data_IF_702290127468
#
_entry.id   IF_702290127468
#
_cell.length_a   1.000
_cell.length_b   1.000
_cell.length_c   1.000
_cell.angle_alpha   90.00
_cell.angle_beta   90.00
_cell.angle_gamma   90.00
#
_symmetry.space_group_name_H-M   'P 1'
#
loop_
_entity.id
_entity.type
_entity.pdbx_description
1 polymer ?
#
# COMPACT_ATOMS: atom_id res chain seq x y z
N UNK A 1 -40.06 17.19 -9.72
CA UNK A 1 -38.84 16.76 -10.63
C UNK A 1 -37.43 16.77 -9.51
N UNK A 2 -36.97 15.59 -9.22
CA UNK A 2 -35.88 15.86 -8.45
C UNK A 2 -34.89 16.23 -9.38
N UNK A 3 -33.83 16.84 -9.03
CA UNK A 3 -32.55 16.77 -9.63
C UNK A 3 -32.22 15.15 -9.73
N UNK A 4 -31.02 14.70 -10.90
CA UNK A 4 -30.98 13.46 -10.51
C UNK A 4 -29.72 13.88 -9.77
N UNK A 5 -29.14 13.08 -8.91
CA UNK A 5 -27.66 13.79 -8.28
C UNK A 5 -26.49 13.65 -8.62
N UNK A 6 -25.31 14.67 -7.97
CA UNK A 6 -24.38 15.27 -8.87
C UNK A 6 -23.49 14.38 -8.68
N UNK A 7 -23.48 14.33 -10.26
CA UNK A 7 -22.14 13.10 -10.75
C UNK A 7 -20.89 13.83 -10.12
N UNK A 8 -20.22 12.81 -9.44
CA UNK A 8 -19.14 12.76 -9.15
C UNK A 8 -18.31 13.18 -9.93
N UNK A 9 -17.76 14.31 -10.03
CA UNK A 9 -16.49 14.69 -11.63
C UNK A 9 -15.44 14.84 -10.71
N UNK A 10 -15.01 14.08 -9.86
CA UNK A 10 -13.61 14.33 -9.14
C UNK A 10 -12.59 12.83 -9.31
N UNK A 11 -11.80 12.71 -10.06
CA UNK A 11 -10.84 11.82 -10.56
C UNK A 11 -10.34 10.89 -9.36
N UNK A 12 -9.78 11.97 -8.51
CA UNK A 12 -9.05 11.43 -6.97
C UNK A 12 -10.02 10.18 -6.54
N UNK A 13 -11.28 10.07 -6.32
CA UNK A 13 -12.34 9.55 -5.63
C UNK A 13 -12.82 7.89 -6.42
N UNK A 14 -12.24 7.88 -7.89
CA UNK A 14 -12.79 6.37 -8.56
C UNK A 14 -11.33 5.91 -8.56
N UNK A 15 -11.07 4.70 -7.98
CA UNK A 15 -10.34 3.30 -8.33
C UNK A 15 -9.94 3.49 -9.79
N UNK A 16 -9.17 2.06 -9.77
CA UNK A 16 -8.44 2.24 -11.74
C UNK A 16 -9.20 1.26 -12.06
N UNK A 17 -9.78 0.59 -11.14
CA UNK A 17 -11.33 -0.67 -12.03
C UNK A 17 -12.21 -0.33 -12.40
N UNK A 18 -12.57 1.17 -11.66
CA UNK A 18 -14.18 2.08 -12.05
C UNK A 18 -13.41 2.70 -12.93
N UNK A 19 -12.18 3.33 -13.13
CA UNK A 19 -11.43 4.54 -14.33
C UNK A 19 -11.68 3.47 -15.92
N UNK A 20 -11.02 2.03 -15.43
CA UNK A 20 -11.39 0.99 -16.39
C UNK A 20 -12.79 1.06 -17.23
N UNK A 21 -13.46 0.42 -16.02
CA UNK A 21 -15.28 0.40 -16.41
C UNK A 21 -15.62 2.04 -17.09
N UNK A 22 -15.34 2.74 -16.81
CA UNK A 22 -15.62 4.01 -17.70
C UNK A 22 -15.35 4.11 -19.20
N UNK A 23 -14.50 2.95 -19.46
CA UNK A 23 -13.75 2.86 -20.97
C UNK A 23 -14.43 1.57 -21.07
N UNK A 24 -14.82 0.56 -20.60
CA UNK A 24 -15.16 -0.76 -20.51
C UNK A 24 -13.92 -1.52 -21.44
N UNK A 25 -12.87 -1.04 -20.22
CA UNK A 25 -11.49 -1.78 -20.69
C UNK A 25 -11.13 -2.86 -19.45
N UNK A 26 -10.21 -4.00 -19.34
CA UNK A 26 -9.63 -4.60 -18.53
C UNK A 26 -8.36 -4.02 -18.05
N UNK A 27 -7.73 -5.18 -16.94
CA UNK A 27 -6.61 -4.37 -16.89
C UNK A 27 -5.22 -4.42 -17.80
N UNK A 28 -5.28 -5.64 -19.19
CA UNK A 28 -4.93 -6.24 -20.25
C UNK A 28 -5.29 -4.88 -21.10
N UNK A 29 -4.39 -4.16 -21.17
CA UNK A 29 -5.03 -2.42 -21.86
C UNK A 29 -4.26 -3.10 -23.77
N UNK A 30 -5.24 -3.05 -24.70
CA UNK A 30 -4.84 -3.00 -26.21
C UNK A 30 -4.82 -1.73 -26.66
N UNK A 31 -3.91 -1.84 -27.71
CA UNK A 31 -3.70 -0.75 -28.44
C UNK A 31 -5.69 -0.58 -29.28
N UNK A 32 -6.13 -1.17 -29.59
CA UNK A 32 -7.35 -0.86 -30.02
C UNK A 32 -8.66 -0.39 -28.97
N UNK A 33 -8.17 -0.80 -27.92
CA UNK A 33 -9.07 -0.45 -26.56
C UNK A 33 -8.79 1.18 -26.14
N UNK A 34 -7.22 1.59 -26.53
CA UNK A 34 -7.05 2.52 -26.19
C UNK A 34 -7.50 3.76 -27.44
N UNK A 35 -7.91 3.21 -28.81
CA UNK A 35 -8.36 4.01 -29.95
C UNK A 35 -10.15 3.75 -29.52
N UNK A 36 -10.45 2.86 -29.11
CA UNK A 36 -12.25 3.24 -28.21
C UNK A 36 -12.43 3.90 -27.66
N UNK A 37 -11.64 3.96 -26.40
CA UNK A 37 -11.46 5.15 -25.33
C UNK A 37 -11.31 6.28 -25.84
N UNK A 38 -10.23 6.82 -26.24
CA UNK A 38 -10.01 8.08 -27.22
C UNK A 38 -11.70 8.10 -28.41
N UNK A 39 -12.32 7.54 -28.74
CA UNK A 39 -13.52 7.88 -29.66
C UNK A 39 -14.35 7.91 -28.57
N UNK A 40 -14.89 7.54 -27.74
CA UNK A 40 -15.79 7.65 -26.33
C UNK A 40 -15.26 9.35 -25.62
N UNK A 41 -13.73 9.80 -25.39
CA UNK A 41 -14.14 11.13 -24.60
C UNK A 41 -14.00 12.08 -25.97
N UNK A 42 -14.18 11.93 -27.32
CA UNK A 42 -14.45 12.72 -28.33
C UNK A 42 -15.95 12.63 -28.43
N UNK A 43 -16.94 11.72 -28.53
CA UNK A 43 -18.07 11.41 -28.67
C UNK A 43 -18.57 12.28 -26.92
N UNK A 44 -17.86 12.83 -26.06
CA UNK A 44 -17.92 13.91 -24.96
C UNK A 44 -18.09 14.89 -24.66
N UNK A 45 -17.02 15.52 -25.72
CA UNK A 45 -16.88 16.81 -26.10
C UNK A 45 -18.31 17.55 -25.89
N UNK A 46 -17.97 19.07 -25.27
CA UNK A 46 -19.74 19.52 -25.34
C UNK A 46 -20.41 19.94 -26.36
N UNK A 47 -19.57 20.44 -27.47
CA UNK A 47 -20.13 20.70 -28.64
C UNK A 47 -21.18 19.25 -29.45
N UNK A 48 -20.61 18.06 -29.09
CA UNK A 48 -21.17 16.94 -29.35
C UNK A 48 -22.36 16.51 -28.76
N UNK A 49 -22.10 16.76 -27.51
CA UNK A 49 -22.83 15.50 -26.38
C UNK A 49 -23.62 16.70 -25.53
N UNK A 50 -23.68 18.41 -25.95
CA UNK A 50 -24.10 19.21 -25.43
C UNK A 50 -23.85 19.05 -23.57
N UNK A 51 -23.35 18.05 -23.51
CA UNK A 51 -23.33 18.48 -21.78
C UNK A 51 -22.25 19.38 -21.11
N UNK A 52 -22.45 19.62 -19.90
CA UNK A 52 -21.60 20.28 -19.00
C UNK A 52 -19.70 19.82 -19.24
N UNK A 53 -18.97 20.95 -19.90
CA UNK A 53 -17.72 20.97 -20.08
C UNK A 53 -16.83 20.20 -18.93
N UNK A 54 -17.31 20.08 -18.23
CA UNK A 54 -16.93 18.85 -16.45
C UNK A 54 -15.98 17.75 -16.50
N UNK A 55 -17.62 17.52 -17.36
CA UNK A 55 -17.45 15.98 -18.03
C UNK A 55 -16.82 15.57 -18.85
N UNK A 56 -16.33 16.26 -20.01
CA UNK A 56 -15.29 15.96 -20.93
C UNK A 56 -13.89 16.45 -20.22
N UNK A 57 -13.63 17.45 -19.41
CA UNK A 57 -12.71 17.65 -18.79
C UNK A 57 -12.26 16.33 -17.97
N UNK A 58 -13.27 15.37 -17.06
CA UNK A 58 -13.46 14.35 -16.07
C UNK A 58 -12.48 13.31 -16.98
N UNK A 59 -13.41 12.61 -18.60
CA UNK A 59 -12.82 11.62 -19.27
C UNK A 59 -11.75 12.19 -19.95
N UNK A 60 -11.66 13.16 -20.13
CA UNK A 60 -9.90 13.33 -20.75
C UNK A 60 -9.17 13.53 -19.63
N UNK A 61 -9.12 13.55 -18.71
CA UNK A 61 -8.30 13.18 -17.29
C UNK A 61 -8.05 11.56 -16.90
N UNK A 62 -9.02 11.06 -17.03
CA UNK A 62 -9.53 9.83 -16.61
C UNK A 62 -8.69 8.99 -18.14
N UNK A 63 -8.76 9.59 -19.11
CA UNK A 63 -8.23 9.12 -20.42
C UNK A 63 -6.48 9.08 -20.43
N UNK A 64 -5.72 10.15 -19.83
CA UNK A 64 -4.62 10.86 -19.91
C UNK A 64 -3.90 9.53 -18.85
N UNK A 65 -4.63 9.44 -17.70
CA UNK A 65 -3.97 8.69 -16.90
C UNK A 65 -3.84 6.96 -17.78
N UNK A 66 -5.16 6.35 -17.92
CA UNK A 66 -5.00 4.93 -18.80
C UNK A 66 -3.64 4.91 -19.76
N UNK A 67 -3.53 6.31 -21.13
CA UNK A 67 -2.48 5.80 -21.78
C UNK A 67 -1.03 6.73 -21.07
N UNK A 68 -0.61 6.95 -19.89
CA UNK A 68 0.34 6.81 -18.87
C UNK A 68 0.52 5.87 -18.31
N UNK A 69 -0.42 5.22 -17.78
CA UNK A 69 -0.32 3.64 -17.23
C UNK A 69 -0.11 2.46 -18.49
N UNK A 70 -0.31 2.61 -19.83
CA UNK A 70 -0.17 2.07 -20.87
C UNK A 70 1.21 2.41 -20.93
N UNK A 71 1.40 3.03 -21.07
CA UNK A 71 2.93 3.65 -21.61
C UNK A 71 3.83 3.02 -20.87
N UNK A 72 3.84 3.46 -19.90
CA UNK A 72 4.73 2.69 -18.49
C UNK A 72 4.80 1.08 -18.56
N UNK A 73 3.50 0.90 -18.33
CA UNK A 73 3.95 -1.05 -19.12
C UNK A 73 4.43 -1.20 -20.42
N UNK A 74 4.61 -0.57 -21.40
CA UNK A 74 5.49 -0.80 -22.09
C UNK A 74 6.81 -0.19 -22.20
N UNK A 75 7.08 0.40 -21.36
CA UNK A 75 8.62 1.17 -21.30
C UNK A 75 9.60 -0.10 -21.29
N UNK A 76 8.98 -0.83 -20.81
CA UNK A 76 9.79 -2.51 -20.64
C UNK A 76 10.53 -2.62 -21.84
N UNK A 77 9.29 -2.73 -22.36
CA UNK A 77 9.43 -3.54 -23.64
C UNK A 77 10.47 -2.49 -24.98
N UNK A 78 10.57 -1.69 -24.64
CA UNK A 78 11.35 -0.60 -25.57
C UNK A 78 12.71 -1.02 -25.95
N UNK A 79 13.11 -0.70 -26.79
CA UNK A 79 14.96 -1.11 -26.87
C UNK A 79 15.59 0.34 -26.26
N UNK A 80 15.97 0.57 -25.52
CA UNK A 80 17.11 1.69 -25.32
C UNK A 80 18.05 1.68 -26.05
N UNK A 81 17.98 2.95 -26.38
CA UNK A 81 19.06 3.86 -27.56
C UNK A 81 19.91 4.05 -26.50
N UNK A 82 21.48 3.59 -26.71
CA UNK A 82 22.55 3.69 -26.27
C UNK A 82 22.82 5.23 -26.10
N UNK A 83 21.51 6.47 -26.21
CA UNK A 83 21.94 7.63 -25.80
C UNK A 83 21.55 8.14 -24.30
N UNK A 84 22.91 8.81 -23.69
CA UNK A 84 22.46 9.27 -22.34
C UNK A 84 21.23 10.16 -22.94
N UNK A 85 19.77 9.96 -22.07
CA UNK A 85 19.02 10.69 -22.06
C UNK A 85 19.23 11.59 -21.02
N UNK A 86 19.73 12.54 -21.37
CA UNK A 86 19.97 13.39 -19.62
C UNK A 86 18.41 14.00 -19.08
N UNK A 87 18.68 13.65 -17.77
CA UNK A 87 17.37 13.51 -16.70
C UNK A 87 16.60 15.36 -17.22
N UNK A 88 15.48 15.10 -17.61
CA UNK A 88 14.49 16.75 -17.39
C UNK A 88 13.93 16.08 -16.95
N UNK A 89 13.79 17.44 -15.19
CA UNK A 89 12.70 17.11 -14.34
C UNK A 89 11.58 17.50 -15.14
N UNK A 90 10.64 16.87 -14.69
CA UNK A 90 9.04 17.45 -14.93
C UNK A 90 8.85 18.55 -15.25
N UNK A 91 8.74 19.15 -16.22
CA UNK A 91 8.59 20.68 -16.58
C UNK A 91 7.62 21.47 -15.30
N UNK A 92 7.91 22.16 -14.63
CA UNK A 92 7.52 22.22 -12.89
C UNK A 92 6.29 23.75 -13.99
N UNK A 93 5.13 23.26 -14.05
CA UNK A 93 4.16 24.67 -14.67
C UNK A 93 4.15 26.27 -13.96
N UNK A 94 4.79 26.34 -13.21
CA UNK A 94 4.76 27.49 -12.72
C UNK A 94 6.25 28.60 -13.09
N UNK A 95 5.26 29.53 -13.72
CA UNK A 95 6.26 30.67 -14.42
C UNK A 95 7.31 30.85 -13.62
N UNK A 96 8.37 30.95 -14.31
CA UNK A 96 9.91 31.48 -13.63
C UNK A 96 9.99 32.22 -12.95
N UNK A 97 8.64 33.69 -13.33
CA UNK A 97 9.13 35.10 -12.65
C UNK A 97 8.10 34.59 -11.14
N UNK A 98 7.10 33.49 -11.12
CA UNK A 98 6.55 33.31 -9.50
C UNK A 98 7.57 32.38 -8.73
N UNK A 99 8.35 31.84 -9.44
CA UNK A 99 9.65 31.09 -8.52
C UNK A 99 10.54 32.01 -7.87
N UNK A 100 10.35 32.82 -8.83
CA UNK A 100 11.87 34.47 -8.39
C UNK A 100 11.30 34.92 -7.12
N UNK A 101 10.01 35.13 -7.25
CA UNK A 101 9.28 36.03 -6.59
C UNK A 101 9.11 35.16 -5.02
N UNK A 102 8.97 33.86 -5.32
CA UNK A 102 8.86 33.02 -3.77
C UNK A 102 10.13 32.96 -3.21
N UNK A 103 11.17 32.47 -4.00
CA UNK A 103 12.82 32.78 -3.69
C UNK A 103 13.09 34.34 -2.90
N UNK A 104 13.11 35.53 -3.26
CA UNK A 104 13.16 36.68 -2.54
C UNK A 104 12.20 36.88 -1.44
N UNK A 105 10.99 36.84 -1.30
CA UNK A 105 10.12 36.27 -0.26
C UNK A 105 11.11 35.80 0.64
N UNK A 106 11.08 34.55 0.69
CA UNK A 106 11.84 33.36 1.49
C UNK A 106 13.10 34.09 2.06
N UNK A 107 13.97 35.02 1.64
CA UNK A 107 15.35 35.25 1.60
C UNK A 107 15.17 36.10 2.20
N UNK A 108 14.06 36.93 2.21
CA UNK A 108 13.78 38.30 3.22
C UNK A 108 13.03 38.08 4.56
N UNK A 109 12.22 37.00 4.28
CA UNK A 109 11.37 36.49 6.00
C UNK A 109 12.98 36.35 6.88
N UNK A 110 12.26 36.39 8.05
CA UNK A 110 13.06 35.58 8.81
C UNK A 110 13.55 34.33 9.40
N UNK A 111 14.29 33.68 9.57
CA UNK A 111 14.48 32.46 9.76
C UNK A 111 13.44 31.61 10.83
N UNK A 112 13.35 32.39 11.54
CA UNK A 112 12.03 31.79 12.63
C UNK A 112 10.72 31.96 12.23
N UNK A 113 9.95 33.35 11.62
CA UNK A 113 9.27 33.07 10.78
C UNK A 113 8.78 32.37 9.29
N UNK A 114 9.49 32.20 9.08
CA UNK A 114 9.63 30.93 8.28
C UNK A 114 9.56 29.42 8.09
N UNK A 115 9.93 29.31 9.77
CA UNK A 115 10.14 27.93 9.63
C UNK A 115 8.76 27.68 10.81
N UNK A 116 7.85 28.85 10.99
CA UNK A 116 6.49 28.24 11.91
C UNK A 116 5.51 28.33 10.34
N UNK A 117 5.52 30.12 9.37
CA UNK A 117 4.88 29.35 8.58
C UNK A 117 5.16 28.63 7.38
N UNK A 118 6.04 27.99 7.77
CA UNK A 118 6.54 26.45 6.69
C UNK A 118 5.89 25.44 7.67
N UNK A 119 6.10 25.25 8.74
CA UNK A 119 5.41 24.20 9.70
C UNK A 119 3.90 23.82 9.45
N UNK A 120 3.81 25.33 9.88
CA UNK A 120 2.09 25.51 9.40
C UNK A 120 1.48 24.84 8.19
N UNK A 121 1.83 25.54 7.23
CA UNK A 121 2.00 25.42 5.83
C UNK A 121 2.12 23.32 5.44
N UNK A 122 2.65 23.38 5.84
CA UNK A 122 3.24 22.21 5.81
C UNK A 122 1.98 21.06 6.55
N UNK A 123 1.98 21.38 7.99
CA UNK A 123 0.85 20.85 8.76
C UNK A 123 -0.54 20.44 8.24
N UNK A 124 -0.81 21.62 7.30
CA UNK A 124 -2.10 22.22 6.75
C UNK A 124 -2.04 21.11 5.44
N UNK A 125 -0.87 21.16 4.81
CA UNK A 125 -1.35 20.58 3.42
C UNK A 125 -0.43 19.34 3.48
N UNK A 126 -0.51 18.65 4.65
CA UNK A 126 0.33 17.17 4.74
C UNK A 126 -1.18 16.25 3.82
N UNK A 127 -0.73 15.50 3.10
CA UNK A 127 -1.57 14.30 2.64
C UNK A 127 -2.16 13.48 3.51
N UNK A 128 -0.98 12.69 4.17
CA UNK A 128 -1.03 11.81 5.15
C UNK A 128 -0.38 12.13 6.35
N UNK A 129 -1.11 12.70 7.71
CA UNK A 129 -1.11 12.60 8.97
C UNK A 129 -0.91 11.50 9.85
N UNK A 130 0.80 11.22 10.64
CA UNK A 130 0.98 9.85 10.99
C UNK A 130 -0.47 9.68 12.00
N UNK A 131 -0.89 8.45 11.76
CA UNK A 131 -1.28 7.92 12.93
C UNK A 131 -0.97 7.54 14.31
N UNK A 132 -1.32 8.73 15.03
CA UNK A 132 -1.08 8.51 16.61
C UNK A 132 -1.60 7.22 17.17
N UNK A 133 -2.34 6.84 17.16
CA UNK A 133 -3.08 5.94 17.41
C UNK A 133 -2.65 4.28 17.85
N UNK A 134 -1.78 4.29 16.41
CA UNK A 134 -0.89 2.85 16.42
C UNK A 134 -0.01 2.76 17.42
N UNK A 135 0.52 3.76 16.89
CA UNK A 135 2.15 3.79 18.56
C UNK A 135 1.46 4.17 20.13
N UNK A 136 0.52 4.47 20.25
CA UNK A 136 -0.23 4.69 21.55
C UNK A 136 0.10 3.90 22.98
N UNK A 137 0.48 2.55 22.21
CA UNK A 137 0.20 1.27 23.54
C UNK A 137 2.06 1.37 23.72
N UNK A 138 2.75 1.68 23.40
CA UNK A 138 4.35 2.19 23.47
C UNK A 138 4.41 3.41 24.66
N UNK A 139 3.81 4.34 24.84
CA UNK A 139 3.73 5.53 24.91
C UNK A 139 2.15 5.37 26.70
N UNK A 140 1.99 4.35 26.44
CA UNK A 140 1.10 3.67 28.13
C UNK A 140 2.20 2.85 29.17
N UNK A 141 2.56 2.90 30.35
CA UNK A 141 3.13 2.50 31.27
C UNK A 141 2.81 1.20 31.85
N UNK A 142 1.62 0.93 31.11
CA UNK A 142 0.43 -0.78 31.55
C UNK A 142 1.17 -1.83 31.59
N UNK A 143 1.14 -2.23 32.63
CA UNK A 143 1.33 -4.25 32.69
C UNK A 143 1.16 -4.71 31.57
N UNK A 144 1.53 -5.13 30.28
CA UNK A 144 0.92 -6.04 29.72
C UNK A 144 0.24 -7.82 30.42
N UNK A 145 0.87 -7.48 31.20
CA UNK A 145 0.01 -9.37 31.91
C UNK A 145 0.07 -8.76 33.87
N UNK A 146 -1.24 -9.24 34.02
CA UNK A 146 -1.76 -8.88 35.21
C UNK A 146 -1.15 -10.34 35.85
N UNK A 147 -0.20 -10.49 36.77
CA UNK A 147 0.40 -11.26 37.59
C UNK A 147 -0.73 -11.44 38.45
N UNK A 148 -0.88 -12.45 39.43
CA UNK A 148 -1.98 -12.76 40.47
C UNK A 148 -0.28 -12.74 41.80
N UNK A 149 -0.83 -11.49 42.79
CA UNK A 149 0.03 -11.62 43.34
C UNK A 149 1.02 -12.62 45.21
N UNK A 150 -0.18 -13.82 44.52
CA UNK A 150 0.58 -14.96 45.07
C UNK A 150 0.76 -15.93 44.35
N UNK A 151 2.09 -15.51 43.80
CA UNK A 151 2.81 -16.59 42.69
C UNK A 151 3.95 -17.77 43.77
N UNK A 152 3.72 -18.87 44.01
CA UNK A 152 4.90 -19.78 44.66
C UNK A 152 5.30 -20.51 43.20
N UNK A 153 6.60 -21.35 44.21
CA UNK A 153 7.63 -21.84 43.17
C UNK A 153 6.49 -23.38 42.44
N UNK A 154 5.70 -23.60 43.32
CA UNK A 154 4.95 -24.41 43.19
C UNK A 154 3.25 -24.62 42.00
N UNK A 155 2.77 -22.91 41.72
CA UNK A 155 2.09 -23.09 41.43
C UNK A 155 2.63 -21.83 39.91
N UNK A 156 3.79 -21.63 39.78
CA UNK A 156 4.29 -20.47 38.91
C UNK A 156 4.20 -21.53 37.53
N UNK A 157 4.31 -22.80 37.64
CA UNK A 157 3.84 -23.32 36.38
C UNK A 157 2.19 -22.87 35.31
N UNK A 158 1.57 -23.27 36.10
CA UNK A 158 -0.02 -22.86 35.99
C UNK A 158 0.06 -21.70 35.65
N UNK A 159 1.00 -21.03 36.44
CA UNK A 159 0.42 -19.34 36.10
C UNK A 159 1.03 -18.88 34.74
N UNK A 160 2.29 -19.85 34.46
CA UNK A 160 3.32 -19.65 33.67
C UNK A 160 2.28 -20.14 32.17
N UNK A 161 1.18 -21.18 32.32
CA UNK A 161 0.41 -21.77 31.04
C UNK A 161 -0.84 -20.82 30.98
N UNK A 162 -1.48 -20.19 31.64
CA UNK A 162 -2.57 -19.14 31.72
C UNK A 162 -1.85 -18.25 31.15
N UNK A 163 -0.45 -17.35 31.43
CA UNK A 163 -0.02 -16.87 30.42
C UNK A 163 0.39 -16.89 28.98
N UNK A 164 0.95 -18.20 28.87
CA UNK A 164 1.07 -18.57 27.60
C UNK A 164 0.08 -18.60 26.94
N UNK A 165 -1.33 -19.29 27.62
CA UNK A 165 -2.32 -19.42 26.73
C UNK A 165 -3.33 -18.03 25.93
N UNK A 166 -3.23 -16.85 27.12
CA UNK A 166 -3.49 -16.18 26.20
C UNK A 166 -2.74 -15.16 25.65
N UNK A 167 -1.26 -15.07 25.75
CA UNK A 167 -0.38 -14.93 24.24
C UNK A 167 -0.66 -15.73 23.17
N UNK A 168 -1.04 -16.69 23.35
CA UNK A 168 -1.33 -17.47 22.00
C UNK A 168 -2.19 -17.58 21.10
N UNK A 169 -3.53 -16.27 22.26
CA UNK A 169 -4.91 -16.15 21.72
C UNK A 169 -4.59 -14.76 20.78
N UNK A 170 -3.41 -13.78 21.36
CA UNK A 170 -3.06 -12.71 20.17
C UNK A 170 -2.22 -12.81 19.44
N UNK A 171 -1.28 -13.76 19.05
CA UNK A 171 -0.73 -14.43 17.41
C UNK A 171 -1.48 -15.05 16.69
N UNK A 172 -1.67 -14.01 15.88
CA UNK A 172 -1.91 -14.31 14.27
C UNK A 172 -1.43 -15.17 14.08
N UNK A 173 -1.60 -15.98 13.62
CA UNK A 173 -1.63 -17.40 12.19
C UNK A 173 -1.33 -17.48 11.25
N UNK A 174 -0.27 -17.20 10.83
CA UNK A 174 -0.15 -17.17 8.82
C UNK A 174 0.05 -17.93 7.60
N UNK A 175 -0.11 -19.12 8.83
CA UNK A 175 0.32 -20.40 7.95
C UNK A 175 1.36 -20.41 7.13
N UNK A 176 1.55 -21.38 5.92
CA UNK A 176 2.99 -21.39 5.11
C UNK A 176 2.84 -19.73 4.05
N UNK A 177 4.16 -19.37 4.49
CA UNK A 177 4.17 -18.21 3.63
C UNK A 177 5.45 -18.46 2.75
N UNK A 178 5.17 -17.76 1.23
CA UNK A 178 6.26 -17.90 0.02
C UNK A 178 7.66 -16.77 0.71
N UNK A 179 8.51 -16.98 1.25
CA UNK A 179 9.44 -16.40 1.15
C UNK A 179 9.70 -15.30 0.19
N UNK A 180 10.44 -14.38 0.17
CA UNK A 180 10.48 -13.21 -0.74
C UNK A 180 11.77 -13.04 -0.67
N UNK A 181 12.90 -14.48 -1.23
CA UNK A 181 13.98 -14.15 -1.51
C UNK A 181 14.49 -14.41 -2.74
N UNK A 182 14.11 -12.68 -3.68
CA UNK A 182 15.47 -12.39 -4.43
C UNK A 182 15.36 -10.64 -5.30
N UNK A 183 16.03 -10.13 -5.19
CA UNK A 183 17.09 -9.36 -6.18
C UNK A 183 16.45 -7.44 -6.65
N UNK A 184 15.72 -7.28 -5.64
CA UNK A 184 15.73 -5.75 -4.97
C UNK A 184 14.85 -5.29 -3.97
N UNK A 185 15.26 -5.30 -2.59
CA UNK A 185 14.66 -4.52 -1.74
C UNK A 185 13.24 -5.59 -1.16
N UNK A 186 12.85 -6.14 -0.49
CA UNK A 186 11.93 -6.44 0.23
C UNK A 186 11.85 -6.08 1.99
N UNK A 187 12.18 -5.05 2.04
CA UNK A 187 12.15 -4.49 3.36
C UNK A 187 10.66 -3.78 3.72
N UNK A 188 9.44 -4.47 4.14
CA UNK A 188 8.12 -3.42 4.45
C UNK A 188 8.22 -2.28 4.94
N UNK A 189 7.80 -1.55 4.37
CA UNK A 189 8.21 0.02 4.58
C UNK A 189 6.45 0.32 5.38
N UNK A 190 6.79 1.43 6.31
CA UNK A 190 5.34 1.38 6.97
C UNK A 190 4.49 2.46 5.58
N UNK A 191 4.70 2.65 5.21
CA UNK A 191 3.81 3.24 3.53
C UNK A 191 3.39 2.45 2.99
N UNK A 192 4.02 1.22 2.60
CA UNK A 192 3.49 -0.01 1.84
C UNK A 192 2.04 -0.38 2.37
N UNK A 193 1.34 -0.16 3.26
CA UNK A 193 -0.15 -0.74 4.09
C UNK A 193 -0.80 0.13 4.21
N UNK A 194 -1.15 0.30 3.16
CA UNK A 194 -2.42 1.62 3.48
C UNK A 194 -3.26 0.96 3.22
N UNK A 195 -4.27 -0.17 3.13
CA UNK A 195 -5.19 -0.86 3.09
C UNK A 195 -5.79 -0.57 4.46
N UNK A 196 -6.77 -0.63 4.95
CA UNK A 196 -7.15 -0.73 6.03
C UNK A 196 -7.21 -2.21 6.84
N UNK A 197 -6.95 -2.56 6.26
CA UNK A 197 -6.74 -4.33 6.79
C UNK A 197 -5.27 -4.42 7.26
N UNK A 198 -4.80 -3.76 7.04
CA UNK A 198 -3.11 -3.36 7.15
C UNK A 198 -2.37 -3.19 8.79
N UNK A 199 -3.39 -2.45 9.60
CA UNK A 199 -3.12 -2.14 11.03
C UNK A 199 -2.94 -3.54 11.36
N UNK A 200 -3.03 -4.37 11.64
CA UNK A 200 -2.37 -5.84 12.21
C UNK A 200 -1.50 -6.56 11.17
N UNK A 201 -0.78 -5.99 10.71
CA UNK A 201 0.86 -6.59 9.95
C UNK A 201 1.68 -6.28 10.38
N UNK A 202 2.99 -7.00 11.00
CA UNK A 202 4.01 -6.67 11.71
C UNK A 202 4.79 -6.02 10.74
N UNK A 203 5.40 -5.25 10.46
CA UNK A 203 6.67 -4.83 9.78
C UNK A 203 8.10 -5.59 10.62
N UNK A 204 8.06 -6.72 9.36
CA UNK A 204 9.81 -7.20 9.66
C UNK A 204 10.23 -7.57 7.95
N UNK A 205 11.40 -7.62 8.51
CA UNK A 205 12.13 -8.24 7.29
C UNK A 205 12.70 -9.72 7.10
N UNK A 206 12.63 -10.04 5.91
CA UNK A 206 13.34 -11.52 5.46
C UNK A 206 14.27 -11.84 6.60
N UNK A 207 14.30 -13.02 6.91
CA UNK A 207 15.39 -13.77 7.77
C UNK A 207 16.59 -13.48 7.30
N UNK A 208 16.64 -14.16 6.00
CA UNK A 208 17.69 -14.01 4.80
C UNK A 208 18.30 -12.34 4.16
N UNK A 209 17.68 -11.29 4.94
CA UNK A 209 18.57 -10.16 4.40
C UNK A 209 19.30 -9.87 5.09
N UNK A 210 19.87 -8.81 4.26
CA UNK A 210 21.37 -8.23 5.21
C UNK A 210 20.99 -6.97 6.36
N UNK A 211 19.75 -6.56 6.05
CA UNK A 211 19.08 -5.72 6.93
C UNK A 211 17.96 -6.16 8.15
N UNK A 212 18.53 -6.94 8.96
CA UNK A 212 17.23 -7.73 9.60
C UNK A 212 16.75 -6.51 10.92
N UNK A 213 15.65 -6.14 10.83
CA UNK A 213 14.59 -5.52 11.55
C UNK A 213 13.12 -6.15 12.01
N UNK A 214 12.66 -6.07 13.13
CA UNK A 214 11.81 -6.50 13.42
C UNK A 214 10.55 -5.68 14.32
N UNK A 215 9.00 -5.29 14.14
CA UNK A 215 8.15 -4.83 14.78
C UNK A 215 8.18 -4.48 16.11
N UNK A 216 8.73 -3.73 16.73
CA UNK A 216 8.57 -2.91 18.15
C UNK A 216 7.46 -3.67 19.17
N UNK A 217 6.57 -3.59 18.10
CA UNK A 217 4.58 -4.21 18.93
C UNK A 217 4.69 -5.56 18.89
N UNK A 218 5.34 -6.26 17.36
CA UNK A 218 5.71 -7.65 17.57
C UNK A 218 6.67 -7.99 18.69
N UNK A 219 7.73 -7.65 19.55
CA UNK A 219 8.70 -7.91 20.24
C UNK A 219 8.45 -7.53 21.51
N UNK A 220 7.89 -6.27 21.63
CA UNK A 220 7.59 -5.75 23.26
C UNK A 220 5.83 -6.04 23.65
N UNK A 221 5.56 -6.06 23.02
CA UNK A 221 4.15 -6.45 23.54
C UNK A 221 3.62 -7.32 23.21
N UNK A 222 3.26 -7.97 21.55
CA UNK A 222 2.35 -8.96 21.26
C UNK A 222 3.25 -10.78 21.75
N UNK A 223 4.66 -10.80 21.06
CA UNK A 223 5.28 -11.86 21.20
C UNK A 223 6.71 -11.60 22.14
N UNK A 224 6.30 -11.16 23.46
CA UNK A 224 7.42 -11.47 24.65
C UNK A 224 7.72 -12.77 25.17
N UNK A 225 6.04 -13.62 25.75
CA UNK A 225 6.03 -15.08 25.45
C UNK A 225 6.32 -16.22 24.71
N UNK A 226 6.91 -16.95 25.09
CA UNK A 226 6.67 -18.09 23.91
C UNK A 226 5.11 -18.96 23.60
N UNK A 227 4.64 -19.03 22.96
CA UNK A 227 2.85 -19.05 22.81
C UNK A 227 2.94 -20.53 22.65
N UNK A 228 3.73 -21.77 22.90
CA UNK A 228 3.77 -22.86 22.26
C UNK A 228 3.74 -23.26 23.62
N UNK A 229 2.32 -24.24 24.33
CA UNK A 229 1.32 -24.76 25.45
C UNK A 229 1.72 -26.48 25.14
N UNK A 230 1.99 -27.44 25.83
CA UNK A 230 1.50 -28.62 26.47
C UNK A 230 -0.15 -29.22 25.29
N UNK A 231 -0.78 -28.08 25.67
CA UNK A 231 -2.16 -28.20 25.21
C UNK A 231 -2.05 -27.93 23.22
N UNK A 232 -1.13 -27.68 23.16
CA UNK A 232 -1.13 -27.52 20.86
C UNK A 232 -0.82 -29.05 20.70
N UNK A 233 -0.11 -30.03 21.84
CA UNK A 233 -0.03 -31.37 20.93
C UNK A 233 -1.29 -31.79 20.99
N UNK A 234 -2.51 -31.69 21.30
CA UNK A 234 -4.05 -31.76 21.04
C UNK A 234 -4.59 -31.67 20.17
N UNK A 235 -4.17 -30.34 19.34
CA UNK A 235 -4.40 -30.04 18.07
C UNK A 235 -3.88 -31.07 16.93
N UNK A 236 -3.06 -31.26 17.07
CA UNK A 236 -2.13 -31.93 16.29
C UNK A 236 -2.77 -33.84 16.67
N UNK A 237 -2.96 -34.56 16.14
CA UNK A 237 -3.47 -36.01 15.32
C UNK A 237 -1.91 -37.18 16.52
N UNK A 238 -2.21 -37.60 17.45
CA UNK A 238 -1.41 -38.28 17.89
C UNK A 238 -1.54 -39.56 17.40
N UNK A 239 -0.44 -40.11 17.64
CA UNK A 239 -0.36 -41.82 17.38
C UNK A 239 0.30 -42.53 18.24
N UNK A 240 -0.40 -43.64 18.97
CA UNK A 240 -0.09 -44.40 20.03
C UNK A 240 1.01 -45.54 19.87
N UNK A 241 1.15 -46.03 18.24
CA UNK A 241 2.05 -46.95 17.76
C UNK A 241 2.42 -46.55 16.60
N UNK A 242 4.27 -46.85 16.21
CA UNK A 242 5.10 -46.23 15.24
C UNK A 242 4.21 -47.20 14.01
N UNK A 243 3.28 -48.19 13.82
CA UNK A 243 2.50 -49.04 12.66
C UNK A 243 1.13 -48.10 12.70
N UNK A 244 0.71 -47.31 13.16
CA UNK A 244 -0.53 -46.55 13.14
C UNK A 244 -0.04 -44.91 12.20
N UNK A 245 0.90 -44.29 12.67
CA UNK A 245 1.58 -43.26 11.81
C UNK A 245 2.35 -43.81 10.89
N UNK A 246 2.87 -44.82 10.35
CA UNK A 246 3.29 -45.67 9.26
C UNK A 246 2.26 -45.67 7.96
N UNK A 247 0.94 -46.04 8.52
CA UNK A 247 -0.46 -46.19 7.95
C UNK A 247 -1.16 -45.21 7.51
N UNK A 248 -1.21 -43.99 8.35
CA UNK A 248 -2.33 -42.57 8.47
C UNK A 248 -0.79 -41.77 6.94
N UNK A 249 0.39 -41.99 7.43
CA UNK A 249 0.98 -41.59 6.15
C UNK A 249 1.29 -42.05 4.91
N UNK A 250 1.51 -43.21 5.00
CA UNK A 250 0.94 -43.94 3.92
C UNK A 250 -0.58 -43.53 2.92
N UNK A 251 -1.58 -43.19 3.73
CA UNK A 251 -2.36 -42.54 3.14
C UNK A 251 -2.98 -41.51 2.50
N UNK A 252 -1.70 -40.30 3.03
CA UNK A 252 -1.25 -39.13 2.38
C UNK A 252 -0.99 -39.10 1.05
N UNK A 253 -1.93 -38.50 0.31
CA UNK A 253 -1.92 -38.28 -1.15
C UNK A 253 -0.71 -37.18 -1.36
N UNK A 254 0.55 -37.70 -1.26
CA UNK A 254 1.69 -36.77 -1.58
C UNK A 254 2.07 -36.71 -3.29
N UNK A 255 1.16 -36.95 -3.89
CA UNK A 255 1.16 -36.55 -5.62
C UNK A 255 1.58 -35.16 -6.03
N UNK A 256 2.92 -34.92 -6.64
CA UNK A 256 2.74 -33.32 -6.78
C UNK A 256 1.95 -33.31 -8.03
N UNK A 257 1.64 -31.78 -7.85
CA UNK A 257 0.46 -30.90 -9.30
C UNK A 257 0.80 -31.20 -10.31
N UNK A 258 -0.35 -31.76 -11.33
CA UNK A 258 0.58 -31.77 -12.40
C UNK A 258 0.98 -30.83 -12.97
N UNK A 259 1.91 -30.75 -14.09
CA UNK A 259 2.25 -29.91 -14.40
C UNK A 259 1.49 -28.71 -15.21
N UNK A 260 0.08 -29.38 -16.11
CA UNK A 260 -0.47 -28.41 -16.51
C UNK A 260 -1.56 -27.52 -15.38
N UNK A 261 -1.78 -28.34 -14.53
CA UNK A 261 -2.27 -27.48 -13.36
C UNK A 261 -1.39 -26.82 -12.50
N UNK A 262 -0.43 -27.01 -12.40
CA UNK A 262 0.75 -25.74 -11.92
C UNK A 262 1.40 -24.90 -12.58
N UNK A 263 1.22 -24.99 -13.85
CA UNK A 263 1.40 -23.86 -14.91
C UNK A 263 0.17 -23.10 -15.08
N UNK A 264 -0.92 -23.24 -14.76
CA UNK A 264 -1.97 -22.54 -14.75
C UNK A 264 -1.97 -21.77 -13.51
N UNK A 265 -1.84 -22.26 -11.96
CA UNK A 265 -1.75 -21.59 -10.83
C UNK A 265 -0.93 -20.73 -10.93
N UNK A 266 0.40 -20.66 -11.87
CA UNK A 266 1.29 -19.62 -11.90
C UNK A 266 0.92 -19.03 -12.84
N UNK A 267 0.50 -18.74 -13.64
CA UNK A 267 0.25 -18.24 -14.78
C UNK A 267 -0.97 -17.27 -13.97
N UNK A 268 -1.87 -17.81 -13.19
CA UNK A 268 -3.07 -16.57 -12.36
C UNK A 268 -2.35 -16.16 -11.16
N UNK A 269 -1.52 -16.31 -10.47
CA UNK A 269 -0.63 -15.83 -9.49
C UNK A 269 -0.23 -14.48 -10.00
N UNK A 270 1.04 -14.48 -11.45
CA UNK A 270 1.33 -13.68 -12.36
C UNK A 270 0.33 -12.25 -12.67
N UNK A 271 -1.07 -12.94 -12.99
CA UNK A 271 -1.72 -12.27 -13.48
C UNK A 271 -2.29 -11.43 -12.05
N UNK A 272 -2.51 -12.23 -11.27
CA UNK A 272 -2.82 -11.22 -9.81
C UNK A 272 -2.05 -10.02 -9.29
N UNK A 273 -0.60 -10.72 -9.56
CA UNK A 273 0.41 -9.74 -9.36
C UNK A 273 0.66 -8.34 -9.95
N UNK A 274 0.29 -9.03 -11.31
CA UNK A 274 0.17 -7.63 -12.15
C UNK A 274 -0.82 -6.72 -12.27
N UNK A 275 -1.94 -7.12 -11.63
CA UNK A 275 -3.16 -6.27 -11.69
C UNK A 275 -3.09 -5.60 -10.23
N UNK A 276 -2.18 -6.17 -8.72
CA UNK A 276 -1.94 -5.53 -7.75
C UNK A 276 -0.86 -4.40 -8.12
N UNK A 277 -0.17 -4.62 -8.85
CA UNK A 277 1.13 -3.68 -9.37
C UNK A 277 1.05 -2.68 -10.16
N UNK A 278 -0.30 -2.42 -10.90
CA UNK A 278 -0.63 -1.80 -11.66
C UNK A 278 -1.76 -0.70 -10.37
N UNK A 279 -2.47 -1.59 -10.01
CA UNK A 279 -3.11 -0.58 -8.87
C UNK A 279 -2.08 0.24 -8.00
N UNK A 280 -1.22 -0.74 -7.22
CA UNK A 280 -0.31 0.40 -6.54
C UNK A 280 0.41 1.64 -7.44
N UNK A 281 0.40 1.23 -8.83
CA UNK A 281 1.25 2.43 -9.55
C UNK A 281 -0.06 3.65 -10.16
N UNK A 282 -0.87 3.53 -9.66
CA UNK A 282 -1.80 4.08 -10.50
C UNK A 282 -1.90 5.09 -8.82
N UNK A 283 -2.42 4.43 -7.51
CA UNK A 283 -2.33 5.08 -6.33
C UNK A 283 -1.03 6.07 -6.24
N UNK A 284 0.19 5.63 -6.25
CA UNK A 284 1.28 6.58 -6.51
C UNK A 284 1.30 7.41 -7.20
N UNK A 285 0.70 7.36 -8.22
CA UNK A 285 0.52 8.73 -9.62
C UNK A 285 -0.53 9.61 -8.85
N UNK A 286 -1.83 8.69 -8.43
CA UNK A 286 -2.72 9.68 -7.74
C UNK A 286 -2.23 10.57 -6.55
N UNK A 287 -1.36 9.73 -5.16
CA UNK A 287 -0.54 10.39 -4.54
C UNK A 287 0.35 11.95 -4.90
N UNK A 288 0.96 11.24 -6.31
CA UNK A 288 2.21 12.61 -6.70
C UNK A 288 1.08 13.63 -7.41
N UNK A 289 -0.11 13.39 -7.72
CA UNK A 289 -0.96 14.61 -8.26
C UNK A 289 -1.53 14.99 -7.48
N UNK A 290 -1.79 14.90 -6.24
CA UNK A 290 -2.22 15.29 -4.86
C UNK A 290 -1.26 16.37 -4.63
N UNK A 291 0.21 15.87 -4.53
CA UNK A 291 1.23 16.35 -3.88
C UNK A 291 1.31 17.67 -4.69
N UNK A 292 1.41 17.15 -5.86
CA UNK A 292 1.69 18.24 -6.88
C UNK A 292 0.93 19.77 -6.78
N UNK A 293 -0.66 19.32 -6.73
CA UNK A 293 -1.52 20.57 -6.28
C UNK A 293 -1.24 20.99 -5.45
N UNK A 294 -0.84 20.51 -4.40
CA UNK A 294 -0.73 21.36 -2.63
C UNK A 294 0.45 21.75 -2.53
N UNK A 295 1.89 21.26 -3.14
CA UNK A 295 2.88 22.05 -3.43
C UNK A 295 2.51 23.71 -4.38
N UNK A 296 1.76 23.55 -5.36
CA UNK A 296 1.23 24.99 -5.67
C UNK A 296 0.50 25.68 -4.54
N UNK A 297 -0.54 25.24 -4.16
CA UNK A 297 -0.76 25.63 -3.21
C UNK A 297 -0.55 26.44 -1.72
N UNK A 298 0.62 25.55 -1.34
CA UNK A 298 1.98 25.83 -0.51
C UNK A 298 2.76 26.91 -0.78
N UNK A 299 3.08 27.33 -2.35
CA UNK A 299 3.98 27.96 -2.86
C UNK A 299 3.06 29.35 -3.24
N UNK A 300 1.77 29.24 -3.70
CA UNK A 300 0.78 30.14 -3.62
C UNK A 300 0.55 31.39 -2.01
N UNK A 301 0.59 30.56 -1.27
CA UNK A 301 0.36 30.71 -0.11
C UNK A 301 1.83 31.97 0.60
N UNK A 302 2.82 31.23 0.18
CA UNK A 302 3.77 32.28 0.07
C UNK A 302 3.81 33.75 -0.37
N UNK A 303 3.41 33.54 -1.36
CA UNK A 303 3.15 34.57 -2.79
C UNK A 303 2.13 35.83 -1.88
N UNK A 304 1.16 35.37 -0.86
CA UNK A 304 0.42 36.07 -0.34
C UNK A 304 0.61 36.82 0.99
N UNK A 305 1.78 36.14 1.74
CA UNK A 305 2.76 36.94 2.69
C UNK A 305 2.90 37.87 3.00
N UNK A 306 3.48 38.66 1.48
CA UNK A 306 3.55 40.14 0.59
C UNK A 306 2.72 41.00 0.96
#
# INVERSE_FOLDING_TARGET
MSQPPPHNLNIHMYNLQEILGLFDLTYTITIEDLKRAKKKVLMLHPDKSRLSPDYFLFYKKAFDIILQLYENNHKQNQTINSETVKYKPLENTLNNAAKNKVKTVIGEMDKSEFNHTFNQLFNENMVKKPNQTRNDWFSKEEPIYNIDPNVSTKNMGAVLDTIKQKNAELIKYNGIQELYVNSNSGSQLYDENEDEDAEDVYISTDPFSKLKFDDLRKVHKDQTVFAVSERDINKVQQYSSVDHFMRERGKQTLTPLEKQEAEYMLAMKDKQYRERLMQKEYQANLKAMENAEKNKTVLSSFLRLT
#
